data_IF_198136058150
#
_entry.id   IF_198136058150
#
_cell.length_a   1.000
_cell.length_b   1.000
_cell.length_c   1.000
_cell.angle_alpha   90.00
_cell.angle_beta   90.00
_cell.angle_gamma   90.00
#
_symmetry.space_group_name_H-M   'P 1'
#
loop_
_entity.id
_entity.type
_entity.pdbx_description
1 polymer ?
#
# COMPACT_ATOMS: atom_id res chain seq x y z
N UNK A 1 -25.28 5.25 -13.78
CA UNK A 1 -24.67 5.02 -12.81
C UNK A 1 -25.01 3.99 -11.66
N UNK A 2 -24.48 3.01 -11.79
CA UNK A 2 -24.11 1.85 -10.39
C UNK A 2 -22.81 2.55 -10.12
N UNK A 3 -23.31 2.63 -8.45
CA UNK A 3 -22.42 2.38 -7.33
C UNK A 3 -22.05 1.16 -6.83
N UNK A 4 -21.11 0.72 -6.85
CA UNK A 4 -20.91 -0.81 -6.24
C UNK A 4 -19.50 -0.58 -5.00
N UNK A 5 -20.63 -0.37 -3.80
CA UNK A 5 -19.00 0.20 -2.72
C UNK A 5 -18.65 -1.52 -2.65
N UNK A 6 -17.22 -0.98 -2.83
CA UNK A 6 -15.93 -2.53 -2.86
C UNK A 6 -15.42 -2.01 -1.89
N UNK A 7 -15.36 -3.19 -0.17
CA UNK A 7 -14.04 -2.37 0.39
C UNK A 7 -13.07 -2.98 0.45
N UNK A 8 -11.98 -2.11 0.09
CA UNK A 8 -10.72 -2.28 0.10
C UNK A 8 -9.93 -1.89 1.60
N UNK A 9 -8.90 -2.88 1.97
CA UNK A 9 -8.22 -3.39 3.00
C UNK A 9 -6.99 -2.96 2.85
N UNK A 10 -7.12 -1.49 3.60
CA UNK A 10 -5.83 -0.60 4.16
C UNK A 10 -5.46 -0.25 5.82
N UNK A 11 -4.36 -0.32 5.97
CA UNK A 11 -3.79 -0.53 6.88
C UNK A 11 -3.87 0.96 8.08
N UNK A 12 -4.60 0.86 9.44
CA UNK A 12 -4.54 2.13 10.02
C UNK A 12 -4.64 1.66 11.27
N UNK A 13 -4.26 2.74 12.57
CA UNK A 13 -3.77 2.91 13.27
C UNK A 13 -3.72 1.61 14.87
N UNK A 14 -2.35 1.94 15.48
CA UNK A 14 -2.82 1.49 16.61
C UNK A 14 -1.29 2.24 17.36
N UNK A 15 -1.79 2.78 18.51
CA UNK A 15 -1.40 4.09 18.96
C UNK A 15 -0.04 4.23 19.44
N UNK A 16 1.02 3.95 19.02
CA UNK A 16 2.58 4.41 19.33
C UNK A 16 3.27 5.25 18.80
N UNK A 17 4.25 6.16 19.67
CA UNK A 17 4.94 7.03 19.75
C UNK A 17 6.37 6.55 18.62
N UNK A 18 7.04 7.96 17.56
CA UNK A 18 8.24 7.05 16.75
C UNK A 18 8.94 6.99 17.66
N UNK A 19 9.67 7.16 18.87
CA UNK A 19 11.21 7.44 19.54
C UNK A 19 10.72 6.13 20.08
N UNK A 20 9.89 4.92 20.23
CA UNK A 20 9.99 3.59 20.43
C UNK A 20 10.05 2.51 19.12
N UNK A 21 10.47 3.27 18.06
CA UNK A 21 10.29 2.44 16.86
C UNK A 21 11.63 1.59 16.91
N UNK A 22 12.66 1.77 17.04
CA UNK A 22 14.04 0.82 17.10
C UNK A 22 14.35 -0.15 18.25
N UNK A 23 13.57 0.05 19.49
CA UNK A 23 13.82 -0.54 20.36
C UNK A 23 12.72 -1.42 20.70
N UNK A 24 11.39 -1.44 19.93
CA UNK A 24 10.28 -2.05 20.04
C UNK A 24 9.81 -2.17 18.77
N UNK A 25 10.34 -3.07 18.03
CA UNK A 25 9.89 -4.06 16.85
C UNK A 25 10.02 -5.35 18.11
N UNK A 26 8.41 -5.66 19.05
CA UNK A 26 8.66 -6.67 19.61
C UNK A 26 8.20 -7.99 18.85
N UNK A 27 8.98 -9.02 19.47
CA UNK A 27 8.02 -10.00 18.44
C UNK A 27 6.70 -9.92 18.84
N UNK A 28 5.86 -10.27 17.21
CA UNK A 28 4.92 -10.00 17.34
C UNK A 28 3.80 -11.07 17.81
N UNK A 29 3.65 -10.67 18.98
CA UNK A 29 2.26 -10.97 19.75
C UNK A 29 1.14 -11.53 18.90
N UNK A 30 0.49 -12.34 19.57
CA UNK A 30 -0.84 -12.74 19.27
C UNK A 30 -1.90 -11.57 19.35
N UNK A 31 -1.42 -10.74 20.02
CA UNK A 31 -2.50 -9.96 21.28
C UNK A 31 -2.99 -8.83 20.36
N UNK A 32 -2.73 -8.61 18.89
CA UNK A 32 -3.35 -7.42 18.03
C UNK A 32 -3.68 -8.40 17.02
N UNK A 33 -3.50 -9.62 16.70
CA UNK A 33 -4.30 -10.09 15.71
C UNK A 33 -3.46 -9.41 14.20
N UNK A 34 -2.15 -8.92 14.31
CA UNK A 34 -1.94 -8.51 12.92
C UNK A 34 -0.77 -9.46 12.44
N UNK A 35 -0.74 -9.83 11.36
CA UNK A 35 -0.14 -11.10 10.75
C UNK A 35 1.71 -10.57 11.02
N UNK A 36 2.11 -11.74 11.73
CA UNK A 36 3.81 -12.03 11.60
C UNK A 36 4.06 -11.82 10.35
N UNK A 37 5.52 -11.08 10.05
CA UNK A 37 6.46 -11.56 8.87
C UNK A 37 5.69 -11.57 7.24
N UNK A 38 4.90 -10.55 7.48
CA UNK A 38 4.48 -10.69 5.99
C UNK A 38 5.04 -10.66 4.49
N UNK A 39 4.33 -11.31 3.82
CA UNK A 39 4.58 -11.15 2.52
C UNK A 39 4.51 -10.20 1.70
N UNK A 40 5.58 -8.87 1.22
CA UNK A 40 5.03 -7.87 0.74
C UNK A 40 5.69 -8.10 -0.69
N UNK A 41 4.60 -7.48 -1.83
CA UNK A 41 4.59 -7.01 -3.09
C UNK A 41 4.92 -5.40 -2.83
N UNK A 42 6.09 -5.10 -3.32
CA UNK A 42 6.35 -3.45 -2.95
C UNK A 42 6.85 -2.92 -4.63
N UNK A 43 6.17 -1.64 -4.84
CA UNK A 43 5.85 -1.18 -6.12
C UNK A 43 6.84 0.34 -5.97
N UNK A 44 7.84 0.96 -6.13
CA UNK A 44 8.38 1.62 -6.37
C UNK A 44 8.69 3.01 -7.31
N UNK A 45 7.86 3.71 -7.60
CA UNK A 45 8.22 4.90 -8.17
C UNK A 45 8.89 5.90 -8.49
N UNK A 46 10.07 5.52 -8.96
CA UNK A 46 11.46 6.56 -9.06
C UNK A 46 11.52 7.95 -9.13
N UNK A 47 10.20 8.16 -10.55
CA UNK A 47 9.61 9.61 -10.91
C UNK A 47 8.55 9.89 -10.15
N UNK A 48 7.90 9.63 -9.08
CA UNK A 48 7.03 10.10 -8.27
C UNK A 48 7.81 11.36 -7.50
N UNK A 49 6.90 12.72 -7.38
CA UNK A 49 7.30 13.33 -6.22
C UNK A 49 8.42 13.77 -6.72
N UNK A 50 10.04 14.01 -5.83
CA UNK A 50 10.98 15.10 -6.05
C UNK A 50 11.73 13.30 -5.96
N UNK A 51 12.02 12.33 -6.66
CA UNK A 51 12.37 11.42 -7.16
C UNK A 51 13.11 10.88 -5.86
N UNK A 52 12.81 10.59 -4.76
CA UNK A 52 13.39 9.84 -3.60
C UNK A 52 13.15 8.86 -3.00
N UNK A 53 11.80 8.25 -4.01
CA UNK A 53 11.27 7.44 -3.18
C UNK A 53 12.13 6.28 -2.52
N UNK A 54 13.09 5.85 -4.16
CA UNK A 54 14.06 4.59 -4.01
C UNK A 54 14.91 5.13 -2.03
N UNK A 55 15.41 5.99 -1.98
CA UNK A 55 16.24 6.45 -1.11
C UNK A 55 15.74 6.17 0.23
N UNK A 56 13.89 6.87 -0.08
CA UNK A 56 13.44 6.75 1.32
C UNK A 56 12.60 5.15 1.78
N UNK A 57 12.63 4.35 0.21
CA UNK A 57 11.89 3.02 0.69
C UNK A 57 13.83 2.71 1.63
N UNK A 58 14.49 2.82 0.86
CA UNK A 58 16.03 2.12 1.61
C UNK A 58 16.44 2.37 3.20
N UNK A 59 15.62 4.32 3.81
CA UNK A 59 16.35 4.59 4.49
C UNK A 59 15.29 4.31 5.67
N UNK A 60 14.01 3.65 5.29
CA UNK A 60 12.69 4.54 6.03
C UNK A 60 11.90 3.09 6.37
N UNK A 61 11.69 2.43 5.02
CA UNK A 61 10.93 1.23 4.95
C UNK A 61 11.45 0.28 5.32
N UNK A 62 12.66 -0.24 4.39
CA UNK A 62 13.23 -1.64 4.28
C UNK A 62 13.79 -1.81 5.60
N UNK A 63 14.51 -0.78 5.85
CA UNK A 63 15.03 -1.71 7.89
C UNK A 63 13.77 -2.26 8.65
N UNK A 64 12.67 -1.48 8.62
CA UNK A 64 11.73 -1.79 9.35
C UNK A 64 10.82 -3.00 8.93
N UNK A 65 10.69 -2.92 7.66
CA UNK A 65 10.15 -4.29 6.91
C UNK A 65 11.13 -5.48 7.10
N UNK A 66 12.57 -5.14 7.40
CA UNK A 66 13.90 -6.54 7.44
C UNK A 66 13.24 -6.84 9.32
N UNK A 67 13.37 -5.56 10.17
CA UNK A 67 13.23 -5.79 11.32
C UNK A 67 11.73 -6.66 12.18
N UNK A 68 10.96 -6.87 11.10
CA UNK A 68 9.39 -7.16 11.02
C UNK A 68 9.49 -8.55 10.48
N UNK A 69 10.73 -8.98 9.80
CA UNK A 69 10.67 -10.40 9.20
C UNK A 69 10.03 -10.54 8.27
N UNK A 70 9.55 -9.26 7.09
CA UNK A 70 8.58 -9.16 5.88
C UNK A 70 9.48 -9.97 5.09
N UNK A 71 8.77 -10.87 4.05
CA UNK A 71 9.61 -11.06 2.63
C UNK A 71 9.07 -9.81 2.09
N UNK A 72 9.75 -9.45 1.12
CA UNK A 72 10.03 -8.41 0.21
C UNK A 72 10.06 -8.75 -1.12
N UNK A 73 9.10 -9.05 -2.26
CA UNK A 73 9.78 -8.41 -3.73
C UNK A 73 9.34 -7.24 -3.90
N UNK A 74 10.29 -6.53 -4.53
CA UNK A 74 10.09 -4.89 -4.70
C UNK A 74 10.69 -4.71 -6.23
N UNK A 75 9.76 -4.17 -6.04
CA UNK A 75 9.77 -3.62 -8.04
C UNK A 75 9.77 -2.01 -8.26
N UNK A 76 10.77 -1.66 -9.41
CA UNK A 76 10.64 -0.21 -9.64
C UNK A 76 9.82 -0.02 -10.91
N UNK A 77 9.09 0.68 -10.91
CA UNK A 77 8.42 1.12 -12.02
C UNK A 77 8.24 1.59 -12.92
N UNK A 78 8.48 1.74 -14.18
CA UNK A 78 8.80 3.30 -15.07
C UNK A 78 7.86 3.44 -15.73
N UNK A 79 6.88 3.09 -15.40
CA UNK A 79 5.26 4.13 -15.98
C UNK A 79 4.20 3.91 -15.43
N UNK A 80 3.00 4.37 -15.46
CA UNK A 80 1.65 4.42 -14.91
C UNK A 80 1.59 2.86 -15.16
N UNK A 81 1.56 2.34 -16.81
CA UNK A 81 0.69 1.25 -17.52
C UNK A 81 1.80 0.20 -16.24
N UNK A 82 2.99 -0.60 -16.32
CA UNK A 82 3.98 -0.98 -15.39
C UNK A 82 3.26 -1.16 -14.07
N UNK A 83 2.77 -0.06 -13.48
CA UNK A 83 1.83 -0.22 -11.90
C UNK A 83 0.46 -0.89 -12.64
N UNK A 84 -0.21 -0.29 -13.24
CA UNK A 84 -1.43 -1.30 -13.60
C UNK A 84 -1.38 -2.70 -14.02
N UNK A 85 -0.45 -2.86 -15.05
CA UNK A 85 0.17 -4.77 -15.24
C UNK A 85 0.63 -5.60 -13.99
N UNK A 86 1.15 -5.02 -13.22
CA UNK A 86 0.97 -5.37 -11.66
C UNK A 86 0.04 -5.73 -11.28
N UNK A 87 -0.70 -5.16 -11.29
CA UNK A 87 -2.10 -5.18 -10.59
C UNK A 87 -2.94 -5.95 -10.60
N UNK A 88 -3.07 -5.91 -12.74
CA UNK A 88 -3.41 -7.05 -12.92
C UNK A 88 -2.75 -8.59 -12.99
N UNK A 89 -1.59 -8.81 -12.89
CA UNK A 89 -0.72 -9.67 -12.33
C UNK A 89 0.13 -10.83 -11.27
N UNK A 90 -0.36 -9.87 -10.40
CA UNK A 90 -0.14 -10.02 -9.18
C UNK A 90 -0.39 -11.66 -8.81
N UNK A 91 0.35 -12.93 -8.00
CA UNK A 91 -0.07 -13.80 -7.77
C UNK A 91 -0.44 -13.38 -6.05
N UNK A 92 -2.15 -13.13 -6.26
CA UNK A 92 -2.36 -12.66 -5.07
C UNK A 92 -2.51 -13.52 -3.90
N UNK A 93 -2.36 -15.16 -4.04
CA UNK A 93 -2.03 -15.73 -2.86
C UNK A 93 -0.50 -15.97 -2.43
N UNK A 94 0.78 -15.61 -2.94
CA UNK A 94 2.07 -15.13 -2.74
C UNK A 94 2.20 -14.09 -1.74
N UNK A 95 1.25 -12.80 -1.91
CA UNK A 95 1.32 -11.97 -1.00
C UNK A 95 0.37 -11.65 -0.16
N UNK A 96 0.73 -11.05 0.98
CA UNK A 96 -0.23 -10.72 1.98
C UNK A 96 -0.64 -9.23 2.06
N UNK A 97 0.17 -8.54 1.27
CA UNK A 97 -0.20 -6.97 0.86
C UNK A 97 0.43 -6.58 -0.49
N UNK A 98 0.14 -5.54 -0.88
CA UNK A 98 0.72 -5.03 -2.09
C UNK A 98 0.77 -3.89 -1.70
N UNK A 99 2.24 -3.06 -1.06
CA UNK A 99 2.94 -2.20 -1.03
C UNK A 99 3.17 -0.41 -1.53
N UNK A 100 2.51 0.35 -1.92
CA UNK A 100 2.92 0.96 -2.91
C UNK A 100 3.56 2.51 -2.30
N UNK A 101 4.72 2.91 -2.10
CA UNK A 101 5.98 3.74 -2.32
C UNK A 101 5.58 4.73 -3.79
N UNK A 102 4.72 5.77 -3.64
CA UNK A 102 4.48 6.43 -4.84
C UNK A 102 3.43 7.66 -4.53
N UNK A 103 2.51 8.37 -5.11
CA UNK A 103 1.43 9.30 -4.62
C UNK A 103 0.35 8.28 -5.41
N UNK A 104 -0.96 9.16 -5.13
CA UNK A 104 -2.27 8.67 -5.53
C UNK A 104 -2.41 8.24 -7.06
N UNK A 105 -1.46 8.46 -8.06
CA UNK A 105 -1.56 8.17 -9.34
C UNK A 105 -0.97 6.53 -9.48
N UNK A 106 -0.55 6.20 -8.98
CA UNK A 106 0.13 4.76 -8.86
C UNK A 106 -0.81 3.96 -7.98
N UNK A 107 -1.30 4.38 -7.52
CA UNK A 107 -2.46 3.60 -6.40
C UNK A 107 -3.05 2.94 -7.57
N UNK A 108 -4.08 4.38 -8.11
CA UNK A 108 -4.96 4.29 -9.25
C UNK A 108 -5.27 3.21 -9.79
N UNK A 109 -3.74 3.74 -10.57
CA UNK A 109 -3.24 2.21 -11.59
C UNK A 109 -3.20 1.01 -11.33
N UNK A 110 -2.95 0.74 -10.31
CA UNK A 110 -3.03 -0.66 -9.70
C UNK A 110 -4.52 -1.24 -9.47
N UNK A 111 -5.25 -0.29 -8.85
CA UNK A 111 -6.34 -0.64 -8.71
C UNK A 111 -7.44 -0.60 -10.04
N UNK A 112 -6.80 -0.34 -10.98
CA UNK A 112 -7.30 -0.37 -12.10
C UNK A 112 -6.81 -1.87 -13.11
N UNK A 113 -5.93 -2.01 -12.87
CA UNK A 113 -4.94 -3.68 -13.14
C UNK A 113 -6.17 -4.82 -11.83
N UNK A 114 -6.47 -4.15 -10.72
CA UNK A 114 -7.01 -5.04 -10.16
C UNK A 114 -8.28 -5.34 -11.17
N UNK A 115 -9.11 -4.36 -11.05
CA UNK A 115 -10.64 -4.23 -11.61
C UNK A 115 -10.85 -5.14 -12.85
N UNK A 116 -9.26 -4.78 -13.79
CA UNK A 116 -9.45 -5.85 -15.23
C UNK A 116 -9.33 -7.27 -14.88
N UNK A 117 -8.99 -7.71 -13.82
CA UNK A 117 -8.76 -9.43 -13.74
C UNK A 117 -10.30 -9.99 -13.34
N UNK A 118 -10.09 -11.17 -13.67
CA UNK A 118 -11.24 -12.21 -14.18
C UNK A 118 -11.13 -12.49 -12.24
N UNK A 119 -10.33 -12.71 -11.64
CA UNK A 119 -10.61 -12.72 -10.41
C UNK A 119 -10.42 -11.78 -9.21
N UNK A 120 -11.46 -10.40 -9.84
CA UNK A 120 -11.78 -9.20 -9.07
C UNK A 120 -12.10 -9.82 -7.87
N UNK A 121 -12.56 -10.33 -7.42
CA UNK A 121 -13.31 -10.41 -5.87
C UNK A 121 -12.86 -11.20 -4.47
N UNK A 122 -11.34 -11.67 -5.34
CA UNK A 122 -10.21 -11.96 -4.61
C UNK A 122 -9.20 -10.76 -4.42
N UNK A 123 -8.88 -10.25 -5.88
CA UNK A 123 -7.86 -9.12 -5.80
C UNK A 123 -8.47 -7.70 -5.33
N UNK A 124 -10.17 -7.21 -4.81
CA UNK A 124 -9.97 -6.16 -3.55
C UNK A 124 -9.98 -6.79 -2.34
N UNK A 125 -9.81 -7.80 -1.72
CA UNK A 125 -9.64 -8.11 -1.08
C UNK A 125 -7.95 -8.11 -0.14
N UNK A 126 -6.94 -8.15 -1.13
CA UNK A 126 -5.48 -7.77 -1.37
C UNK A 126 -5.56 -6.74 -0.37
N UNK A 127 -4.80 -6.34 0.87
CA UNK A 127 -4.57 -5.54 1.78
C UNK A 127 -3.33 -4.96 0.88
N UNK A 128 -3.95 -3.46 0.86
CA UNK A 128 -3.34 -1.89 -0.05
C UNK A 128 -2.08 -0.87 0.80
N UNK A 129 -0.99 -1.28 1.15
CA UNK A 129 -0.18 -0.18 2.05
C UNK A 129 0.17 0.62 0.86
N UNK A 130 -0.17 2.14 1.59
CA UNK A 130 0.07 3.48 0.85
C UNK A 130 1.02 4.12 1.41
N UNK A 131 2.22 4.51 0.94
CA UNK A 131 3.34 4.92 1.71
C UNK A 131 3.72 6.17 0.87
N UNK A 132 3.85 7.50 2.25
CA UNK A 132 4.04 8.31 1.16
C UNK A 132 5.07 9.37 -0.04
N UNK A 133 5.21 8.78 -1.26
CA UNK A 133 6.65 8.83 -1.53
C UNK A 133 6.53 10.00 -3.05
N UNK A 134 5.13 10.48 -3.28
CA UNK A 134 4.78 11.39 -4.29
C UNK A 134 4.34 12.54 -4.28
N UNK A 135 4.28 13.29 -4.97
CA UNK A 135 3.91 14.83 -5.25
C UNK A 135 2.43 14.73 -4.31
N UNK A 136 1.48 13.90 -4.68
CA UNK A 136 0.37 14.15 -4.13
C UNK A 136 0.27 12.51 -3.62
N UNK A 137 -0.38 12.85 -1.89
CA UNK A 137 -0.57 11.78 -1.19
C UNK A 137 -1.48 11.82 -0.46
N UNK A 138 -2.82 12.34 -0.92
CA UNK A 138 -3.92 12.18 -0.46
C UNK A 138 -4.72 11.46 0.13
N UNK A 139 -4.38 10.33 -0.02
CA UNK A 139 -4.80 8.95 0.79
C UNK A 139 -4.17 8.87 2.04
N UNK A 140 -2.84 8.58 1.90
CA UNK A 140 -1.91 8.66 2.76
C UNK A 140 -2.19 9.73 4.02
N UNK A 141 -2.65 11.36 3.60
CA UNK A 141 -3.27 12.24 4.60
C UNK A 141 -4.34 11.60 4.98
N UNK A 142 -5.29 11.15 4.55
CA UNK A 142 -7.08 11.26 5.40
C UNK A 142 -6.96 9.63 6.03
N UNK A 143 -5.61 9.20 5.63
CA UNK A 143 -5.70 7.51 6.83
C UNK A 143 -4.88 8.00 7.83
N UNK A 144 -4.04 8.38 8.09
CA UNK A 144 -2.88 8.88 9.24
C UNK A 144 -3.08 10.30 9.49
N UNK A 145 -3.82 11.12 9.25
CA UNK A 145 -3.90 12.77 9.78
C UNK A 145 -3.11 13.30 8.63
N UNK A 146 -3.46 14.70 8.99
CA UNK A 146 -2.37 15.88 8.42
C UNK A 146 -0.80 15.62 9.01
N UNK A 147 -0.73 15.64 10.50
CA UNK A 147 0.62 15.51 11.12
C UNK A 147 1.47 13.99 10.91
N UNK A 148 1.09 13.48 10.28
CA UNK A 148 1.57 11.96 10.09
C UNK A 148 1.55 11.55 8.78
N UNK A 149 0.68 11.77 8.13
CA UNK A 149 0.26 11.04 6.63
C UNK A 149 1.03 11.27 5.55
N UNK A 150 2.26 12.55 5.82
CA UNK A 150 3.60 12.62 5.00
C UNK A 150 4.96 11.83 5.88
N UNK A 151 4.98 11.06 6.87
CA UNK A 151 6.07 10.28 7.29
C UNK A 151 6.15 9.03 6.51
N UNK A 152 6.85 8.83 5.67
CA UNK A 152 7.21 7.10 5.72
C UNK A 152 7.41 5.99 6.29
N UNK A 153 7.92 6.52 7.87
CA UNK A 153 8.51 5.32 8.60
C UNK A 153 6.94 4.89 9.29
N UNK A 154 6.22 6.11 9.37
CA UNK A 154 4.98 5.79 10.03
C UNK A 154 3.92 5.16 9.32
N UNK A 155 3.86 5.24 7.97
CA UNK A 155 3.35 4.45 6.92
C UNK A 155 3.64 2.94 6.35
N UNK A 156 4.95 3.22 7.19
CA UNK A 156 5.43 1.45 6.80
C UNK A 156 5.53 0.51 8.25
N UNK A 157 5.45 1.28 9.29
CA UNK A 157 4.81 0.75 10.65
C UNK A 157 3.50 -0.24 10.59
N UNK A 158 2.22 1.27 9.88
CA UNK A 158 0.95 0.58 9.49
C UNK A 158 1.00 -0.69 8.94
N UNK A 159 1.74 -0.78 7.45
CA UNK A 159 1.57 -2.10 6.93
C UNK A 159 2.42 -3.19 7.43
N UNK A 160 3.11 -2.83 9.18
CA UNK A 160 3.68 -3.79 9.55
C UNK A 160 2.64 -4.78 10.32
N UNK A 161 2.09 -3.38 11.52
CA UNK A 161 1.42 -3.71 12.55
C UNK A 161 -0.23 -3.44 12.85
N UNK A 162 -0.33 -2.26 12.04
CA UNK A 162 -2.10 -2.25 11.38
C UNK A 162 -2.30 -3.49 11.08
N UNK A 163 -3.99 -2.85 11.18
CA UNK A 163 -5.12 -3.61 10.87
C UNK A 163 -5.49 -3.19 9.35
N UNK A 164 -5.97 -4.24 8.60
CA UNK A 164 -6.67 -3.84 7.54
C UNK A 164 -7.92 -3.24 7.18
N UNK A 165 -8.46 -2.26 7.33
CA UNK A 165 -9.66 -1.73 7.06
C UNK A 165 -10.01 -1.36 5.41
N UNK A 166 -12.21 -1.41 5.94
CA UNK A 166 -12.42 -1.39 4.31
C UNK A 166 -12.47 -0.15 3.95
N UNK A 167 -12.12 0.59 2.44
CA UNK A 167 -12.48 1.58 1.95
C UNK A 167 -13.20 1.46 1.10
N UNK A 168 -14.26 2.49 0.48
CA UNK A 168 -15.13 2.74 -0.48
C UNK A 168 -14.04 2.83 -1.80
N UNK A 169 -14.77 2.08 -2.78
CA UNK A 169 -14.22 3.02 -4.40
C UNK A 169 -15.46 2.74 -5.06
N UNK A 170 -15.34 3.88 -5.83
CA UNK A 170 -15.74 4.85 -6.69
C UNK A 170 -15.59 3.98 -8.37
N UNK A 171 -16.38 3.26 -9.04
CA UNK A 171 -16.36 2.68 -10.50
C UNK A 171 -16.93 4.08 -11.47
N UNK A 172 -16.40 4.58 -12.29
CA UNK A 172 -16.87 5.69 -13.40
C UNK A 172 -16.48 5.05 -14.88
N UNK A 173 -17.47 5.03 -15.30
CA UNK A 173 -17.84 4.50 -16.35
C UNK A 173 -17.67 5.80 -17.56
N UNK A 174 -17.19 5.85 -18.25
CA UNK A 174 -17.51 6.91 -19.24
C UNK A 174 -18.07 6.20 -21.09
N UNK A 175 -19.24 6.81 -21.41
CA UNK A 175 -19.71 6.10 -22.21
C UNK A 175 -18.71 5.49 -23.59
N UNK A 176 -18.63 4.03 -24.06
CA UNK A 176 -17.77 3.12 -25.03
C UNK A 176 -16.20 3.18 -24.28
N UNK A 177 -15.65 3.93 -23.09
CA UNK A 177 -14.55 3.68 -22.21
C UNK A 177 -14.31 2.82 -21.22
N UNK A 178 -13.68 1.62 -21.23
CA UNK A 178 -13.28 0.87 -20.06
C UNK A 178 -13.60 1.41 -18.80
N UNK A 179 -14.06 0.94 -17.29
CA UNK A 179 -14.38 1.71 -16.34
C UNK A 179 -12.78 2.09 -15.60
N UNK A 180 -12.69 3.04 -14.86
CA UNK A 180 -11.67 3.85 -14.05
C UNK A 180 -12.05 3.91 -12.92
#
# INVERSE_FOLDING_TARGET
>A
MGCRSVALRIFSESALSIRSYYNFVPEPSNETGAKVARRLKILINPFAGQKKAERMFAVCCKPLFEAARCAMDVVTTASGEDAREIGRTVPLDQFDAVVIISGDGTLHQVLNGFFEREDWEKARQMPIGVIPGGSANGLSICLQGTGRGLDPCFAALQVVKGRPMDIDLCEVEQMGRKPF
#
